data_IF_518869148261
#
_entry.id   IF_518869148261
#
_cell.length_a   1.000
_cell.length_b   1.000
_cell.length_c   1.000
_cell.angle_alpha   90.00
_cell.angle_beta   90.00
_cell.angle_gamma   90.00
#
_symmetry.space_group_name_H-M   'P 1'
#
loop_
_entity.id
_entity.type
_entity.pdbx_description
1 polymer ?
#
# COMPACT_ATOMS: atom_id res chain seq x y z
N UNK A 1 24.49 -5.10 15.00
CA UNK A 1 23.67 -3.72 14.24
C UNK A 1 22.45 -3.81 14.73
N UNK A 2 21.66 -2.45 14.58
CA UNK A 2 20.07 -2.34 15.29
C UNK A 2 19.25 -2.13 13.67
N UNK A 3 18.76 -2.40 13.01
CA UNK A 3 18.22 -2.20 12.69
C UNK A 3 16.79 -0.68 12.69
N UNK A 4 16.95 -0.11 11.88
CA UNK A 4 16.33 1.26 12.13
C UNK A 4 14.76 0.92 12.15
N UNK A 5 14.15 1.79 12.73
CA UNK A 5 12.66 2.12 12.58
C UNK A 5 11.94 1.89 10.95
N UNK A 6 12.41 2.43 10.11
CA UNK A 6 12.53 3.03 8.83
C UNK A 6 12.46 1.75 7.65
N UNK A 7 13.95 0.99 8.17
CA UNK A 7 13.95 -0.22 7.61
C UNK A 7 12.97 -1.66 7.46
N UNK A 8 12.61 -1.38 9.41
CA UNK A 8 11.64 -2.14 9.57
C UNK A 8 10.20 -2.09 9.13
N UNK A 9 9.87 -0.84 8.79
CA UNK A 9 8.71 -0.40 7.93
C UNK A 9 8.85 -0.77 7.01
N UNK A 10 9.54 -0.61 6.04
CA UNK A 10 10.39 -1.32 4.52
C UNK A 10 9.99 -2.74 4.31
N UNK A 11 10.56 -3.41 4.99
CA UNK A 11 10.58 -4.94 5.36
C UNK A 11 9.06 -5.22 5.36
N UNK A 12 8.91 -4.97 6.43
CA UNK A 12 7.05 -5.27 6.74
C UNK A 12 6.66 -5.16 5.25
N UNK A 13 6.68 -3.73 4.65
CA UNK A 13 5.72 -3.65 3.01
C UNK A 13 6.79 -4.50 2.14
N UNK A 14 7.77 -5.05 1.91
CA UNK A 14 7.97 -5.95 1.30
C UNK A 14 7.33 -7.70 1.06
N UNK A 15 7.15 -7.86 2.48
CA UNK A 15 6.10 -9.16 3.24
C UNK A 15 5.26 -8.84 3.17
N UNK A 16 4.43 -7.34 2.92
CA UNK A 16 2.93 -7.20 2.51
C UNK A 16 2.44 -7.93 0.89
N UNK A 17 3.20 -7.07 0.30
CA UNK A 17 3.27 -6.81 -1.36
C UNK A 17 3.13 -7.92 -1.91
N UNK A 18 3.81 -8.99 -1.16
CA UNK A 18 3.61 -10.34 -2.20
C UNK A 18 2.69 -11.54 -2.18
N UNK A 19 2.22 -11.11 -0.35
CA UNK A 19 1.14 -11.77 0.09
C UNK A 19 -0.35 -11.20 -0.77
N UNK A 20 -0.49 -10.11 -1.06
CA UNK A 20 -1.48 -9.37 -1.77
C UNK A 20 -1.43 -9.70 -3.17
N UNK A 21 -0.67 -9.71 -3.91
CA UNK A 21 -0.13 -10.22 -4.98
C UNK A 21 0.17 -11.71 -5.65
N UNK A 22 -0.25 -12.85 -4.84
CA UNK A 22 -0.27 -14.15 -4.50
C UNK A 22 -2.02 -14.50 -4.29
N UNK A 23 -2.70 -13.97 -3.58
CA UNK A 23 -3.71 -14.26 -2.68
C UNK A 23 -4.60 -13.02 -3.34
N UNK A 24 -5.13 -12.52 -4.57
CA UNK A 24 -6.07 -11.70 -5.14
C UNK A 24 -7.50 -12.00 -4.44
N UNK A 25 -7.68 -13.34 -4.60
CA UNK A 25 -9.30 -13.67 -4.46
C UNK A 25 -9.12 -14.03 -2.50
N UNK A 26 -8.51 -13.82 -1.78
CA UNK A 26 -8.91 -13.95 -0.05
C UNK A 26 -8.72 -12.56 0.19
N UNK A 27 -10.44 -12.60 0.50
CA UNK A 27 -10.52 -10.99 1.14
C UNK A 27 -9.63 -11.01 2.58
N UNK A 28 -9.53 -12.38 3.20
CA UNK A 28 -8.78 -12.87 4.51
C UNK A 28 -7.27 -11.88 4.57
N UNK A 29 -6.65 -11.62 2.96
CA UNK A 29 -5.59 -11.50 3.06
C UNK A 29 -5.83 -10.08 2.87
N UNK A 30 -6.65 -9.51 2.11
CA UNK A 30 -6.75 -8.41 1.33
C UNK A 30 -6.61 -7.23 2.11
N UNK A 31 -8.20 -7.57 3.47
CA UNK A 31 -8.11 -6.54 4.12
C UNK A 31 -7.44 -6.37 5.34
N UNK A 32 -6.75 -7.01 5.95
CA UNK A 32 -5.61 -6.70 6.58
C UNK A 32 -4.33 -6.24 6.38
N UNK A 33 -4.01 -6.67 4.87
CA UNK A 33 -2.82 -5.75 3.73
C UNK A 33 -3.33 -4.57 3.98
N UNK A 34 -4.29 -4.19 3.41
CA UNK A 34 -4.42 -2.77 3.07
C UNK A 34 -4.50 -2.18 4.49
N UNK A 35 -5.04 -2.79 5.24
CA UNK A 35 -4.31 -1.62 6.77
C UNK A 35 -3.46 -1.75 7.18
N UNK A 36 -2.60 -2.53 6.82
CA UNK A 36 -1.36 -2.54 7.22
C UNK A 36 -0.56 -1.70 6.12
N UNK A 37 -0.48 -1.66 5.25
CA UNK A 37 -0.10 -0.59 3.84
C UNK A 37 -0.65 0.78 4.34
N UNK A 38 -1.87 0.98 4.79
CA UNK A 38 -2.10 2.35 4.63
C UNK A 38 -1.13 2.57 6.17
N UNK A 39 -1.39 2.11 7.22
CA UNK A 39 0.01 2.21 8.25
C UNK A 39 1.53 2.47 8.35
N UNK A 40 1.72 1.82 7.06
CA UNK A 40 3.46 1.60 6.42
C UNK A 40 3.34 2.83 5.48
N UNK A 41 2.30 3.18 5.28
CA UNK A 41 3.02 4.45 3.89
C UNK A 41 2.86 5.94 4.18
N UNK A 42 1.75 6.22 5.66
CA UNK A 42 1.39 7.64 5.93
C UNK A 42 2.78 8.03 6.83
N UNK A 43 2.51 9.26 6.68
CA UNK A 43 3.37 10.15 7.69
C UNK A 43 4.55 10.67 7.51
N UNK A 44 5.33 10.92 7.99
CA UNK A 44 6.70 11.70 7.41
C UNK A 44 7.70 10.33 7.04
N UNK A 45 7.18 9.08 7.61
CA UNK A 45 8.09 8.53 6.79
C UNK A 45 8.37 7.83 4.83
N UNK A 46 6.58 8.43 4.74
CA UNK A 46 6.42 8.02 3.42
C UNK A 46 7.41 8.43 2.07
N UNK A 47 8.46 9.37 2.83
CA UNK A 47 9.15 10.41 2.10
C UNK A 47 10.09 9.64 1.26
N UNK A 48 10.09 8.64 2.45
CA UNK A 48 11.44 7.67 2.56
C UNK A 48 11.46 6.54 1.71
N UNK A 49 10.23 6.11 1.02
CA UNK A 49 9.90 4.70 1.02
C UNK A 49 10.36 4.63 -0.78
N UNK A 50 11.03 4.15 -1.51
CA UNK A 50 11.25 4.26 -2.75
C UNK A 50 10.02 4.74 -3.74
N UNK A 51 9.90 5.15 -4.61
CA UNK A 51 8.97 5.33 -6.01
C UNK A 51 8.67 4.15 -6.47
N UNK A 52 9.38 2.98 -6.64
CA UNK A 52 8.90 1.77 -7.16
C UNK A 52 8.28 0.66 -6.13
N UNK A 53 8.00 1.10 -5.28
CA UNK A 53 7.63 0.37 -3.99
C UNK A 53 6.43 1.15 -4.18
N UNK A 54 6.86 2.56 -3.66
CA UNK A 54 4.99 3.27 -4.26
C UNK A 54 3.93 3.00 -5.14
N UNK A 55 5.32 2.52 -6.65
CA UNK A 55 3.74 2.26 -7.27
C UNK A 55 3.27 0.74 -7.35
N UNK A 56 4.19 0.05 -6.53
CA UNK A 56 3.63 -1.29 -6.81
C UNK A 56 2.53 -1.39 -5.47
N UNK A 57 2.45 -0.67 -4.46
CA UNK A 57 1.33 -0.46 -3.40
C UNK A 57 0.23 0.41 -4.27
N UNK A 58 0.16 0.83 -5.16
CA UNK A 58 -1.10 1.50 -5.83
C UNK A 58 -1.30 0.67 -6.76
N UNK A 59 -0.68 -0.23 -7.26
CA UNK A 59 -1.26 -1.03 -8.15
C UNK A 59 -1.70 -2.67 -7.71
N UNK A 60 -1.11 -2.71 -6.58
CA UNK A 60 -1.87 -3.93 -5.66
C UNK A 60 -3.22 -3.10 -4.97
N UNK A 61 -3.38 -2.22 -4.23
CA UNK A 61 -4.46 -1.42 -3.66
C UNK A 61 -5.74 -0.74 -4.86
N UNK A 62 -5.07 -1.07 -6.32
CA UNK A 62 -6.32 -0.78 -6.99
C UNK A 62 -7.01 -1.90 -7.46
N UNK A 63 -5.86 -2.80 -7.49
CA UNK A 63 -6.29 -4.52 -8.01
C UNK A 63 -7.68 -4.96 -6.60
N UNK A 64 -7.23 -4.40 -5.45
CA UNK A 64 -8.13 -5.22 -4.11
C UNK A 64 -9.71 -4.63 -4.68
N UNK A 65 -9.05 -3.23 -4.66
CA UNK A 65 -10.34 -1.95 -4.94
C UNK A 65 -11.46 -2.69 -5.93
N UNK A 66 -10.73 -3.24 -7.12
CA UNK A 66 -11.59 -3.89 -7.89
C UNK A 66 -12.26 -4.82 -7.86
N UNK A 67 -11.25 -5.80 -6.78
CA UNK A 67 -12.04 -6.93 -6.72
C UNK A 67 -12.82 -7.37 -5.71
N UNK A 68 -13.05 -6.46 -4.74
CA UNK A 68 -14.15 -6.55 -3.68
C UNK A 68 -14.67 -5.07 -3.20
N UNK A 69 -15.68 -4.68 -4.74
CA UNK A 69 -16.44 -3.34 -4.54
C UNK A 69 -17.23 -3.11 -3.52
N UNK A 70 -17.98 -4.57 -2.87
CA UNK A 70 -18.79 -4.35 -1.52
C UNK A 70 -18.38 -4.52 -0.29
N UNK A 71 -17.15 -4.72 -0.28
CA UNK A 71 -16.39 -4.80 0.97
C UNK A 71 -15.94 -3.28 1.71
N UNK A 72 -16.80 -2.94 2.45
CA UNK A 72 -16.44 -1.78 3.21
C UNK A 72 -15.61 -1.32 3.87
N UNK A 73 -14.87 -2.26 4.48
CA UNK A 73 -13.56 -1.84 5.14
C UNK A 73 -12.43 -2.15 4.47
N UNK A 74 -12.51 -2.68 3.23
CA UNK A 74 -11.56 -2.82 1.96
C UNK A 74 -11.13 -1.52 1.21
N UNK A 75 -12.64 -1.37 1.28
CA UNK A 75 -12.71 0.17 0.52
C UNK A 75 -12.11 1.56 0.74
N UNK A 76 -12.78 1.18 2.30
CA UNK A 76 -11.96 2.11 3.50
C UNK A 76 -10.55 2.27 3.23
N UNK A 77 -9.68 0.76 3.61
CA UNK A 77 -8.35 1.16 3.59
C UNK A 77 -8.01 1.63 2.16
N UNK A 78 -8.50 0.68 0.82
CA UNK A 78 -7.66 1.42 -0.14
C UNK A 78 -7.68 2.76 -0.21
N UNK A 79 -9.61 3.50 0.29
CA UNK A 79 -9.28 5.40 -0.39
C UNK A 79 -8.38 5.77 0.63
N UNK A 80 -8.35 5.58 2.22
CA UNK A 80 -6.97 6.28 2.68
C UNK A 80 -5.55 5.85 2.40
N UNK A 81 -5.43 5.06 1.56
CA UNK A 81 -4.01 4.50 1.30
C UNK A 81 -4.26 5.63 -0.08
N UNK A 82 -4.70 5.79 -1.17
CA UNK A 82 -4.60 6.17 -2.59
C UNK A 82 -4.86 7.90 -2.55
N UNK A 83 -5.69 8.26 -0.73
CA UNK A 83 -5.90 9.62 -0.55
C UNK A 83 -4.66 10.61 0.22
N UNK A 84 -3.49 9.05 0.63
CA UNK A 84 -2.59 9.83 1.22
C UNK A 84 -1.66 11.00 0.46
N UNK A 85 -1.11 12.69 0.82
CA UNK A 85 -0.28 12.77 0.11
C UNK A 85 0.91 12.08 -0.79
N UNK A 86 1.68 11.48 0.06
CA UNK A 86 2.65 10.77 -1.14
C UNK A 86 2.50 9.51 -1.81
N UNK A 87 1.12 9.01 -2.05
CA UNK A 87 0.45 8.14 -3.21
C UNK A 87 0.37 9.49 -3.97
N UNK A 88 -0.81 9.99 -3.69
CA UNK A 88 -1.38 11.29 -4.58
C UNK A 88 -0.12 12.11 -5.75
N UNK A 89 1.06 12.10 -4.95
CA UNK A 89 1.89 12.90 -5.65
C UNK A 89 2.92 11.83 -6.91
N UNK A 90 3.03 10.20 -6.15
CA UNK A 90 3.34 9.78 -7.24
C UNK A 90 2.56 9.14 -8.42
N UNK A 91 1.21 9.25 -7.66
CA UNK A 91 0.10 9.05 -8.86
C UNK A 91 0.36 10.22 -10.03
N UNK A 92 0.50 11.07 -9.50
CA UNK A 92 0.22 12.70 -10.18
C UNK A 92 1.60 12.73 -11.06
N UNK A 93 2.75 12.36 -10.82
CA UNK A 93 3.80 12.65 -11.48
C UNK A 93 4.08 11.02 -12.64
N UNK A 94 3.35 10.07 -12.01
CA UNK A 94 3.80 8.65 -13.21
C UNK A 94 2.99 9.20 -14.28
N UNK A 95 2.01 10.05 -13.90
CA UNK A 95 0.61 10.30 -15.05
C UNK A 95 1.47 11.30 -16.29
N UNK A 96 2.54 12.50 -15.33
CA UNK A 96 3.03 13.33 -16.67
C UNK A 96 4.55 12.84 -17.11
N UNK A 97 4.61 11.69 -16.44
CA UNK A 97 5.70 11.54 -17.54
C UNK A 97 6.15 11.00 -18.52
#
# INVERSE_FOLDING_TARGET
MTHNFLESRIDVIKLVLPAMREHPQEVRVQVPCTACLYNLTKGEFSIMIHPSILKQVVELTMIAMECYPTNYRLQMNTLLILCSDRILQEITFDKYR
#
